data_IF_395902737872
#
_entry.id   IF_395902737872
#
_cell.length_a   1.000
_cell.length_b   1.000
_cell.length_c   1.000
_cell.angle_alpha   90.00
_cell.angle_beta   90.00
_cell.angle_gamma   90.00
#
_symmetry.space_group_name_H-M   'P 1'
#
loop_
_entity.id
_entity.type
_entity.pdbx_description
1 polymer ?
#
# COMPACT_ATOMS: atom_id res chain seq x y z
N UNK A 1 -45.77 -22.11 19.64
CA UNK A 1 -45.25 -20.23 19.43
C UNK A 1 -43.65 -20.21 19.90
N UNK A 2 -43.13 -21.22 20.45
CA UNK A 2 -41.51 -21.18 21.18
C UNK A 2 -40.68 -21.16 19.88
N UNK A 3 -41.04 -22.01 18.45
CA UNK A 3 -40.46 -22.43 17.59
C UNK A 3 -39.90 -20.69 16.50
N UNK A 4 -40.93 -19.72 16.69
CA UNK A 4 -40.58 -18.62 15.51
C UNK A 4 -39.79 -17.70 16.47
N UNK A 5 -39.74 -17.27 17.70
CA UNK A 5 -38.98 -16.59 18.61
C UNK A 5 -37.27 -17.42 18.15
N UNK A 6 -37.20 -18.78 18.37
CA UNK A 6 -35.78 -19.03 18.26
C UNK A 6 -35.13 -19.07 17.03
N UNK A 7 -36.38 -19.29 15.86
CA UNK A 7 -36.07 -18.69 14.42
C UNK A 7 -35.06 -17.38 14.06
N UNK A 8 -36.16 -16.48 14.75
CA UNK A 8 -35.96 -15.13 14.51
C UNK A 8 -34.45 -14.74 15.43
N UNK A 9 -34.59 -15.10 16.31
CA UNK A 9 -33.19 -15.02 17.05
C UNK A 9 -31.88 -15.91 16.14
N UNK A 10 -31.67 -16.67 15.69
CA UNK A 10 -30.69 -17.67 14.84
C UNK A 10 -30.38 -16.58 13.78
N UNK A 11 -31.35 -16.21 12.97
CA UNK A 11 -31.68 -15.02 12.18
C UNK A 11 -30.88 -13.75 12.16
N UNK A 12 -30.85 -13.51 13.23
CA UNK A 12 -30.29 -12.33 14.06
C UNK A 12 -28.79 -12.60 14.54
N UNK A 13 -28.90 -13.89 15.04
CA UNK A 13 -27.24 -13.93 14.75
C UNK A 13 -26.24 -14.46 13.60
N UNK A 14 -26.71 -14.92 12.86
CA UNK A 14 -26.16 -15.16 11.52
C UNK A 14 -26.45 -14.06 10.88
N UNK A 15 -26.42 -12.84 10.89
CA UNK A 15 -26.84 -11.79 10.56
C UNK A 15 -25.38 -10.79 11.03
N UNK A 16 -25.50 -11.16 12.34
CA UNK A 16 -24.59 -9.86 13.46
C UNK A 16 -22.80 -10.68 13.55
N UNK A 17 -23.25 -12.07 13.10
CA UNK A 17 -21.71 -12.63 12.35
C UNK A 17 -21.05 -12.08 11.20
N UNK A 18 -22.36 -12.12 10.32
CA UNK A 18 -21.79 -12.31 8.96
C UNK A 18 -21.35 -10.62 8.62
N UNK A 19 -21.77 -9.60 8.76
CA UNK A 19 -22.23 -8.07 9.28
C UNK A 19 -20.76 -7.68 9.42
N UNK A 20 -19.53 -7.63 10.04
CA UNK A 20 -17.98 -7.66 9.80
C UNK A 20 -17.54 -8.17 8.79
N UNK A 21 -18.04 -9.03 8.48
CA UNK A 21 -17.16 -9.26 6.72
C UNK A 21 -17.86 -9.07 5.85
N UNK A 22 -18.58 -8.84 5.58
CA UNK A 22 -19.63 -7.96 4.75
C UNK A 22 -18.96 -6.41 4.87
N UNK A 23 -18.92 -5.88 5.82
CA UNK A 23 -18.22 -4.28 6.15
C UNK A 23 -16.68 -4.52 5.32
N UNK A 24 -16.10 -5.54 5.93
CA UNK A 24 -14.66 -5.50 5.42
C UNK A 24 -14.36 -6.11 4.16
N UNK A 25 -15.21 -6.93 3.28
CA UNK A 25 -15.47 -7.08 2.11
C UNK A 25 -15.96 -5.83 0.82
N UNK A 26 -17.14 -4.40 1.59
CA UNK A 26 -17.23 -3.45 0.58
C UNK A 26 -16.23 -2.48 1.02
N UNK A 27 -15.40 -2.62 1.79
CA UNK A 27 -14.56 -1.70 2.26
C UNK A 27 -12.86 -1.89 1.29
N UNK A 28 -13.02 -2.80 1.13
CA UNK A 28 -11.80 -4.03 0.48
C UNK A 28 -11.61 -3.39 -0.69
N UNK A 29 -13.16 -3.62 -1.51
CA UNK A 29 -13.71 -3.10 -2.98
C UNK A 29 -13.54 -1.59 -2.91
N UNK A 30 -13.70 -1.11 -2.07
CA UNK A 30 -13.85 0.68 -2.06
C UNK A 30 -12.11 1.26 -2.15
N UNK A 31 -10.76 0.41 -1.28
CA UNK A 31 -9.88 0.34 -1.82
C UNK A 31 -9.30 0.39 -2.56
N UNK A 32 -9.85 -0.44 -3.38
CA UNK A 32 -9.46 -1.08 -4.81
C UNK A 32 -9.83 0.38 -5.82
N UNK A 33 -11.14 0.19 -5.57
CA UNK A 33 -11.70 1.02 -7.10
C UNK A 33 -11.25 2.80 -6.68
N UNK A 34 -10.53 2.93 -5.38
CA UNK A 34 -9.63 3.86 -5.08
C UNK A 34 -8.34 3.63 -5.88
N UNK A 35 -7.62 2.82 -5.99
CA UNK A 35 -6.39 2.27 -6.33
C UNK A 35 -6.44 2.55 -8.04
N UNK A 36 -7.42 2.23 -8.44
CA UNK A 36 -7.69 2.13 -10.00
C UNK A 36 -7.54 4.08 -9.87
N UNK A 37 -8.34 4.42 -9.18
CA UNK A 37 -8.50 6.17 -9.80
C UNK A 37 -7.36 7.04 -9.00
N UNK A 38 -6.41 6.31 -8.52
CA UNK A 38 -4.99 6.96 -8.26
C UNK A 38 -4.11 6.45 -9.41
N UNK A 39 -4.07 5.23 -9.88
CA UNK A 39 -3.37 5.35 -11.40
C UNK A 39 -4.26 6.57 -12.26
N UNK A 40 -5.07 6.68 -12.81
CA UNK A 40 -6.00 7.42 -12.95
C UNK A 40 -5.72 9.07 -13.05
N UNK A 41 -4.80 9.63 -11.71
CA UNK A 41 -4.34 10.74 -11.24
C UNK A 41 -4.97 11.53 -10.41
N UNK A 42 -5.97 10.51 -9.12
CA UNK A 42 -5.99 11.04 -8.16
C UNK A 42 -5.21 11.54 -7.24
N UNK A 43 -5.86 12.82 -6.87
CA UNK A 43 -4.35 13.54 -5.67
C UNK A 43 -5.23 14.06 -5.04
N UNK A 44 -6.10 13.94 -3.79
CA UNK A 44 -6.79 14.45 -2.86
C UNK A 44 -6.35 14.46 -1.70
N UNK A 45 -5.90 15.50 -0.95
CA UNK A 45 -5.22 15.80 0.68
C UNK A 45 -6.21 15.04 1.80
N UNK A 46 -8.11 15.18 1.39
CA UNK A 46 -8.58 14.31 2.08
C UNK A 46 -8.36 12.53 2.25
N UNK A 47 -7.79 11.99 1.79
CA UNK A 47 -8.05 10.27 0.94
C UNK A 47 -7.18 10.39 2.16
N UNK A 48 -6.57 11.14 2.76
CA UNK A 48 -5.49 10.37 4.42
C UNK A 48 -6.30 9.98 5.32
N UNK A 49 -7.40 10.45 5.61
CA UNK A 49 -8.49 10.37 6.77
C UNK A 49 -9.01 9.07 5.98
N UNK A 50 -9.64 8.89 4.35
CA UNK A 50 -10.46 7.38 4.35
C UNK A 50 -9.59 6.42 4.23
N UNK A 51 -8.07 6.52 4.28
CA UNK A 51 -7.16 4.96 4.39
C UNK A 51 -6.69 4.94 5.53
N UNK A 52 -6.54 5.85 6.58
CA UNK A 52 -6.29 5.57 7.79
C UNK A 52 -6.08 4.36 8.04
N UNK A 53 -7.93 4.09 8.69
CA UNK A 53 -8.13 3.15 9.22
C UNK A 53 -7.72 1.93 8.44
N UNK A 54 -7.39 1.38 7.26
CA UNK A 54 -6.66 0.35 6.59
C UNK A 54 -5.16 -0.05 6.73
N UNK A 55 -4.41 1.18 6.35
CA UNK A 55 -3.19 1.33 7.40
C UNK A 55 -2.83 1.13 8.60
N UNK A 56 -3.62 0.87 9.53
CA UNK A 56 -3.40 0.50 11.24
C UNK A 56 -3.51 -0.60 11.21
N UNK A 57 -4.54 -1.13 10.42
CA UNK A 57 -4.41 -2.72 10.93
C UNK A 57 -3.79 -3.70 10.74
N UNK A 58 -3.15 -4.30 12.04
CA UNK A 58 -2.11 -5.09 12.09
C UNK A 58 -2.18 -6.52 11.19
N UNK A 59 -3.69 -6.82 10.70
CA UNK A 59 -3.98 -7.63 9.67
C UNK A 59 -3.53 -8.03 8.38
N UNK A 60 -2.54 -6.94 8.04
CA UNK A 60 -2.59 -6.40 6.65
C UNK A 60 -1.12 -7.27 6.50
N UNK A 61 -0.61 -7.92 7.09
CA UNK A 61 0.75 -8.67 6.76
C UNK A 61 0.83 -10.17 6.40
N UNK A 62 -0.35 -10.57 5.79
CA UNK A 62 -0.85 -11.86 5.03
C UNK A 62 0.01 -11.60 3.32
N UNK A 63 1.07 -12.47 2.60
CA UNK A 63 1.71 -12.17 1.33
C UNK A 63 0.32 -12.57 0.99
N UNK A 64 -1.08 -13.07 1.03
CA UNK A 64 -2.02 -13.15 -0.23
C UNK A 64 -2.43 -11.40 -0.14
N UNK A 65 -2.39 -10.73 0.79
CA UNK A 65 -3.17 -9.14 0.76
C UNK A 65 -1.86 -8.42 0.55
N UNK A 66 -0.43 -8.80 0.08
CA UNK A 66 0.34 -7.96 -0.02
C UNK A 66 0.81 -8.11 -1.49
N UNK A 67 0.36 -9.23 -2.25
CA UNK A 67 0.34 -9.81 -3.48
C UNK A 67 0.07 -8.98 -4.71
N UNK A 68 -1.44 -8.42 -3.77
CA UNK A 68 -2.85 -7.41 -4.34
C UNK A 68 -2.33 -6.54 -5.17
N UNK A 69 -1.35 -5.83 -3.69
CA UNK A 69 -0.17 -4.67 -4.14
C UNK A 69 -1.28 -3.08 -3.88
N UNK A 70 -2.39 -3.12 -3.20
CA UNK A 70 -3.51 -2.41 -3.23
C UNK A 70 -2.99 -1.42 -1.45
N UNK A 71 -2.99 -2.30 -0.92
CA UNK A 71 -2.11 -1.29 0.30
C UNK A 71 -0.58 -0.93 0.44
N UNK A 72 0.19 -1.26 -0.34
CA UNK A 72 1.04 -0.79 -1.11
C UNK A 72 0.93 0.32 -1.91
N UNK A 73 0.64 0.53 -3.16
CA UNK A 73 -0.03 1.75 -3.41
C UNK A 73 -0.74 2.86 -2.31
N UNK A 74 -1.61 2.00 -1.67
CA UNK A 74 -1.95 3.32 -0.82
C UNK A 74 -1.42 3.85 0.42
N UNK A 75 -0.38 3.39 0.72
CA UNK A 75 0.39 3.38 1.63
C UNK A 75 1.44 4.46 0.64
N UNK A 76 2.28 4.27 -0.26
CA UNK A 76 3.14 5.01 -1.10
C UNK A 76 2.33 6.62 -1.51
N UNK A 77 0.52 6.41 -1.73
CA UNK A 77 0.16 7.23 -2.25
C UNK A 77 -0.14 8.36 -0.95
N UNK A 78 -0.86 7.48 0.50
CA UNK A 78 -0.36 8.90 1.35
C UNK A 78 0.92 9.33 1.72
N UNK A 79 2.10 8.45 1.89
CA UNK A 79 3.26 9.17 1.76
C UNK A 79 3.39 10.25 0.94
N UNK A 80 2.91 10.53 -0.68
CA UNK A 80 3.03 11.72 -1.48
C UNK A 80 2.10 12.85 -1.00
N UNK A 81 1.22 12.32 -0.04
CA UNK A 81 0.05 13.46 0.06
C UNK A 81 1.06 13.84 1.27
N UNK A 82 1.68 13.38 2.27
CA UNK A 82 2.40 13.84 3.08
C UNK A 82 3.79 14.30 2.75
N UNK A 83 4.02 14.01 1.75
CA UNK A 83 5.21 15.21 1.08
C UNK A 83 4.60 16.19 0.05
N UNK A 84 3.58 16.26 -0.66
CA UNK A 84 3.11 16.92 -0.91
C UNK A 84 2.58 18.33 -0.11
N UNK A 85 2.04 17.76 1.01
CA UNK A 85 1.63 18.83 2.42
C UNK A 85 2.88 19.73 2.72
N UNK A 86 4.38 18.92 2.69
CA UNK A 86 5.43 19.43 3.44
C UNK A 86 6.27 19.98 2.24
N UNK A 87 5.60 20.21 1.53
CA UNK A 87 6.35 21.17 0.17
C UNK A 87 7.75 20.13 -0.47
N UNK A 88 7.83 19.25 -0.24
CA UNK A 88 9.06 18.50 -0.12
C UNK A 88 8.92 17.67 -1.71
N UNK A 89 10.08 17.40 -2.37
CA UNK A 89 9.49 15.97 -3.41
C UNK A 89 9.48 14.57 -2.29
N UNK A 90 8.77 13.86 -3.26
CA UNK A 90 8.51 12.36 -2.11
C UNK A 90 9.77 11.81 -2.44
N UNK A 91 10.39 11.48 -3.65
CA UNK A 91 11.80 10.60 -3.90
C UNK A 91 12.50 11.03 -3.14
N UNK A 92 13.03 12.04 -2.79
CA UNK A 92 13.94 12.47 -1.82
C UNK A 92 14.03 12.73 -0.49
N UNK A 93 15.21 12.20 0.25
CA UNK A 93 15.34 12.96 1.91
C UNK A 93 14.85 14.20 2.15
N UNK A 94 14.14 14.31 2.97
CA UNK A 94 13.79 15.35 3.58
C UNK A 94 13.22 15.31 4.98
N UNK A 95 13.90 16.97 5.94
CA UNK A 95 14.04 17.04 7.24
C UNK A 95 12.48 17.33 8.23
N UNK A 96 11.26 16.03 7.80
CA UNK A 96 10.18 16.02 8.11
C UNK A 96 10.00 15.03 8.88
N UNK A 97 9.54 14.37 10.09
CA UNK A 97 9.82 13.72 10.89
C UNK A 97 8.23 13.07 10.95
N UNK A 98 7.12 13.70 10.52
CA UNK A 98 5.96 12.79 9.93
C UNK A 98 6.19 12.01 8.64
N UNK A 99 6.66 13.06 7.83
CA UNK A 99 6.97 12.09 6.82
C UNK A 99 8.05 11.04 6.89
N UNK A 100 9.11 11.26 7.66
CA UNK A 100 9.83 9.68 7.71
C UNK A 100 9.19 8.73 7.94
N UNK A 101 8.29 8.77 8.87
CA UNK A 101 7.62 8.14 9.77
C UNK A 101 6.87 7.08 8.99
N UNK A 102 6.00 8.09 8.06
CA UNK A 102 5.31 7.37 6.76
C UNK A 102 6.34 6.81 6.00
N UNK A 103 7.49 6.85 5.36
CA UNK A 103 8.42 6.33 4.77
C UNK A 103 8.94 4.81 5.73
N UNK A 104 9.30 5.32 6.27
CA UNK A 104 9.86 3.91 7.23
C UNK A 104 8.65 2.84 7.22
N UNK A 105 7.65 3.31 7.44
CA UNK A 105 6.30 2.12 7.32
C UNK A 105 5.80 1.65 6.14
N UNK A 106 5.89 2.64 4.81
CA UNK A 106 6.34 2.38 3.29
C UNK A 106 7.65 0.91 3.01
N UNK A 107 8.52 1.37 3.84
CA UNK A 107 9.85 0.86 3.51
C UNK A 107 9.56 -0.72 4.46
N UNK A 108 8.94 -1.11 5.59
CA UNK A 108 8.94 -1.94 6.06
C UNK A 108 7.58 -2.94 5.37
N UNK A 109 6.58 -2.23 4.89
CA UNK A 109 5.66 -2.81 4.53
C UNK A 109 6.28 -3.27 2.72
N UNK A 110 7.52 -2.15 2.06
CA UNK A 110 7.62 -2.75 0.56
C UNK A 110 8.96 -4.27 0.64
N UNK A 111 9.67 -3.86 1.40
CA UNK A 111 10.53 -5.36 2.64
C UNK A 111 9.70 -6.51 2.27
N UNK A 112 8.45 -6.26 3.37
CA UNK A 112 7.26 -7.57 3.10
C UNK A 112 7.12 -8.10 1.96
N UNK A 113 6.71 -7.55 0.91
CA UNK A 113 6.11 -7.57 0.10
C UNK A 113 6.67 -8.41 -1.03
N UNK A 114 8.31 -7.56 -1.07
CA UNK A 114 9.45 -8.28 -1.82
C UNK A 114 9.59 -9.85 -1.33
N UNK A 115 9.29 -10.01 -0.17
CA UNK A 115 9.73 -11.10 0.74
C UNK A 115 8.23 -12.19 0.11
N UNK A 116 7.02 -11.53 0.10
CA UNK A 116 6.63 -12.61 -0.66
C UNK A 116 6.09 -12.79 -1.91
N UNK A 117 6.76 -11.88 -3.10
CA UNK A 117 7.12 -12.41 -4.31
C UNK A 117 8.31 -11.46 -4.66
N UNK A 118 9.49 -12.22 -4.32
CA UNK A 118 10.78 -11.82 -4.47
C UNK A 118 11.29 -11.89 -6.36
N UNK A 119 10.52 -12.70 -6.94
CA UNK A 119 10.25 -12.57 -8.52
C UNK A 119 9.79 -11.34 -9.47
N UNK A 120 9.08 -10.45 -8.00
CA UNK A 120 8.55 -9.05 -9.24
C UNK A 120 9.51 -7.98 -8.59
N UNK A 121 9.68 -7.72 -10.34
CA UNK A 121 10.28 -5.88 -10.23
C UNK A 121 9.90 -5.07 -9.90
N UNK A 122 8.60 -4.40 -10.11
CA UNK A 122 7.50 -3.58 -9.25
C UNK A 122 7.89 -3.69 -7.94
N UNK A 123 7.67 -4.54 -7.33
CA UNK A 123 8.26 -4.48 -5.79
C UNK A 123 9.50 -4.23 -5.86
N UNK A 124 10.70 -4.40 -6.58
CA UNK A 124 12.11 -4.49 -6.22
C UNK A 124 12.16 -2.75 -6.25
N UNK A 125 11.44 -2.48 -7.51
CA UNK A 125 11.44 -0.90 -7.99
C UNK A 125 10.69 0.42 -6.64
N UNK A 126 9.71 -0.40 -6.29
CA UNK A 126 9.11 0.31 -5.28
C UNK A 126 9.92 -0.05 -4.30
N UNK A 127 10.59 -0.84 -3.75
CA UNK A 127 11.52 -0.26 -1.96
C UNK A 127 13.11 0.24 -2.81
N UNK A 128 13.30 0.32 -4.10
CA UNK A 128 14.09 0.86 -3.97
C UNK A 128 14.05 2.57 -4.26
N UNK A 129 12.62 3.16 -4.12
CA UNK A 129 12.13 4.30 -4.56
C UNK A 129 12.00 4.74 -2.95
N UNK A 130 11.41 3.90 -2.11
CA UNK A 130 11.43 4.46 -0.55
C UNK A 130 12.95 4.28 0.06
N UNK A 131 13.46 3.28 -0.39
CA UNK A 131 15.31 3.44 0.12
C UNK A 131 16.02 5.02 0.00
N UNK A 132 15.37 5.48 -1.20
CA UNK A 132 16.02 6.60 -1.42
C UNK A 132 15.56 7.71 -0.97
N UNK A 133 14.37 8.02 -0.71
CA UNK A 133 13.19 8.97 -0.27
C UNK A 133 13.88 8.76 1.25
N UNK A 134 14.33 7.87 1.73
CA UNK A 134 14.93 7.85 3.66
C UNK A 134 16.13 8.33 3.31
N UNK A 135 16.72 8.50 2.24
CA UNK A 135 18.15 8.47 2.24
C UNK A 135 19.62 7.61 2.46
N UNK A 136 19.56 6.07 2.49
CA UNK A 136 19.66 4.74 2.33
C UNK A 136 20.84 5.30 1.68
N UNK A 137 22.04 4.17 1.68
CA UNK A 137 23.32 4.22 1.55
C UNK A 137 22.68 4.15 -0.45
N UNK A 138 24.23 4.25 -0.61
CA UNK A 138 23.71 4.53 -2.31
C UNK A 138 23.59 2.71 -3.04
N UNK A 139 24.87 2.46 -3.03
CA UNK A 139 24.71 0.70 -3.02
C UNK A 139 23.63 -0.16 -2.54
N UNK A 140 23.02 0.35 -1.42
CA UNK A 140 21.92 -0.79 -1.24
C UNK A 140 20.73 -0.40 -1.71
N UNK A 141 20.58 1.35 -2.22
CA UNK A 141 19.56 1.44 -3.62
C UNK A 141 20.01 0.95 -4.44
N UNK A 142 21.31 0.77 -5.14
CA UNK A 142 21.53 0.10 -6.49
C UNK A 142 20.92 -1.51 -6.28
N UNK A 143 21.82 -2.10 -5.40
CA UNK A 143 21.09 -3.43 -4.85
C UNK A 143 19.50 -3.53 -5.56
N UNK A 144 18.47 -3.16 -4.72
CA UNK A 144 17.48 -3.25 -4.93
C UNK A 144 16.94 -2.87 -6.45
N UNK A 145 17.87 -1.91 -7.23
CA UNK A 145 17.40 -1.55 -8.59
C UNK A 145 17.76 -2.79 -9.49
N UNK A 146 18.96 -3.47 -9.17
CA UNK A 146 19.44 -4.55 -10.06
C UNK A 146 18.52 -5.46 -9.97
N UNK A 147 18.02 -5.79 -8.64
CA UNK A 147 16.78 -6.93 -8.59
C UNK A 147 15.79 -6.62 -9.37
N UNK A 148 15.23 -5.17 -9.62
CA UNK A 148 14.00 -4.87 -10.44
C UNK A 148 14.30 -4.74 -12.06
N UNK A 149 15.48 -4.67 -12.47
CA UNK A 149 15.84 -4.65 -13.50
C UNK A 149 16.01 -6.36 -13.83
N UNK A 150 16.06 -7.15 -13.15
CA UNK A 150 16.57 -8.85 -13.08
C UNK A 150 15.13 -9.40 -13.14
N UNK A 151 14.19 -8.69 -12.64
CA UNK A 151 13.03 -9.56 -12.29
C UNK A 151 12.05 -8.96 -13.50
N UNK A 152 12.19 -7.60 -13.78
CA UNK A 152 11.04 -6.86 -14.81
C UNK A 152 12.28 -5.91 -15.65
N UNK A 153 12.93 -6.62 -16.66
CA UNK A 153 13.82 -6.16 -17.88
C UNK A 153 12.83 -5.47 -19.13
N UNK A 154 11.85 -5.66 -18.96
CA UNK A 154 11.09 -5.18 -20.46
C UNK A 154 9.76 -4.90 -19.98
N UNK A 155 9.47 -4.80 -19.05
CA UNK A 155 7.90 -4.43 -18.48
C UNK A 155 8.19 -2.47 -18.78
N UNK A 156 7.21 -2.18 -19.69
CA UNK A 156 7.17 -0.95 -20.38
C UNK A 156 6.97 0.19 -18.87
N UNK A 157 5.98 0.01 -17.87
CA UNK A 157 5.48 0.82 -16.76
C UNK A 157 6.87 1.05 -15.65
N UNK A 158 7.39 -0.14 -15.75
CA UNK A 158 8.18 0.02 -14.43
C UNK A 158 9.53 0.21 -15.29
N UNK A 159 9.81 0.41 -16.65
CA UNK A 159 11.08 1.19 -17.16
C UNK A 159 10.73 2.24 -17.00
N UNK A 160 9.93 2.76 -17.13
CA UNK A 160 9.40 4.52 -17.43
C UNK A 160 9.46 4.84 -16.24
N UNK A 161 8.98 4.00 -14.95
CA UNK A 161 8.84 4.76 -13.87
C UNK A 161 10.96 4.36 -13.22
N UNK A 162 11.32 4.22 -13.79
CA UNK A 162 12.80 3.35 -13.19
C UNK A 162 13.60 5.02 -13.57
N UNK A 163 13.41 5.13 -15.72
CA UNK A 163 13.98 6.74 -16.10
C UNK A 163 13.10 7.64 -15.46
N UNK A 164 11.94 7.87 -14.76
CA UNK A 164 11.80 9.24 -14.26
C UNK A 164 12.19 9.35 -13.07
N UNK A 165 12.09 8.18 -12.14
CA UNK A 165 13.09 8.34 -10.57
C UNK A 165 14.47 8.73 -10.59
N UNK A 166 14.91 7.37 -11.20
CA UNK A 166 16.42 7.27 -11.06
C UNK A 166 17.27 8.01 -12.29
#
# INVERSE_FOLDING_TARGET
MLSRTLFAAFLFGALALSWPHLVHHVAWKGYRDMVAEIHEGRFDLGDKEIIAPILSHDLVRNCVVLRDETLLILQFYVTALHAHRAGVNPFFPADDPELTQHREALFALAAQATACAPMDGELWLNLAVVARSLGMDTARVAQFLELSHRYAPHEARVMARRDEVF
#
